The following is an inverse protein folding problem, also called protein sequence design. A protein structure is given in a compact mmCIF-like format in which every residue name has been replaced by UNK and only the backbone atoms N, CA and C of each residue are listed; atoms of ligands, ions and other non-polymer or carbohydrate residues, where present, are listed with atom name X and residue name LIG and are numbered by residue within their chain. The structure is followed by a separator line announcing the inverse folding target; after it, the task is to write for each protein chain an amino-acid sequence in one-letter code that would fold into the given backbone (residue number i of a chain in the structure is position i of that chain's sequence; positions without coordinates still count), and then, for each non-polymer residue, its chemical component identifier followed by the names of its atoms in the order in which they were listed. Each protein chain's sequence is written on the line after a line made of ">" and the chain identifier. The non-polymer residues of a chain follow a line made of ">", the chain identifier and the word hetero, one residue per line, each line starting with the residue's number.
data_IF_833472019910
#
_entry.id   IF_833472019910
#
_cell.length_a   1.000
_cell.length_b   1.000
_cell.length_c   1.000
_cell.angle_alpha   90.00
_cell.angle_beta   90.00
_cell.angle_gamma   90.00
#
_symmetry.space_group_name_H-M   'P 1'
#
loop_
_entity.id
_entity.type
_entity.pdbx_description
1 polymer ?
#
# COMPACT_ATOMS: atom_id res chain seq x y z
N UNK A 1 -66.62 40.87 -4.38
CA UNK A 1 -65.56 41.40 -2.95
C UNK A 1 -64.88 42.42 -3.95
N UNK A 2 -64.76 43.17 -4.16
CA UNK A 2 -63.72 44.48 -4.39
C UNK A 2 -62.71 44.50 -3.37
N UNK A 3 -61.63 44.62 -3.13
CA UNK A 3 -60.67 46.08 -3.67
C UNK A 3 -59.30 45.49 -3.86
N UNK A 4 -58.82 45.71 -5.43
CA UNK A 4 -58.16 46.78 -6.00
C UNK A 4 -56.14 47.41 -5.37
N UNK A 5 -55.59 47.54 -5.48
CA UNK A 5 -54.86 47.41 -6.96
C UNK A 5 -53.49 48.46 -6.38
N UNK A 6 -52.55 48.08 -7.49
CA UNK A 6 -51.47 48.41 -7.81
C UNK A 6 -50.74 49.66 -7.97
N UNK A 7 -49.66 50.01 -7.53
CA UNK A 7 -48.93 50.98 -8.26
C UNK A 7 -47.30 51.62 -7.16
N UNK A 8 -46.76 52.15 -8.04
CA UNK A 8 -46.47 52.93 -9.46
C UNK A 8 -44.94 53.81 -9.30
N UNK A 9 -44.48 53.62 -10.69
CA UNK A 9 -43.44 54.71 -10.53
C UNK A 9 -41.99 54.58 -10.24
N UNK A 10 -41.30 54.33 -11.77
CA UNK A 10 -40.27 55.50 -12.10
C UNK A 10 -39.12 56.25 -11.21
N UNK A 11 -38.31 55.89 -12.21
CA UNK A 11 -36.54 57.07 -12.64
C UNK A 11 -35.97 56.89 -11.52
N UNK A 12 -35.12 57.19 -11.36
CA UNK A 12 -33.79 57.92 -12.34
C UNK A 12 -32.22 57.20 -12.16
N UNK A 13 -32.13 57.43 -13.09
CA UNK A 13 -30.83 57.10 -13.36
C UNK A 13 -29.54 58.62 -13.36
N UNK A 14 -28.94 57.89 -12.26
CA UNK A 14 -27.48 59.08 -12.20
C UNK A 14 -26.32 58.55 -12.67
N UNK A 15 -25.68 58.84 -13.86
CA UNK A 15 -24.31 58.82 -14.05
C UNK A 15 -23.62 59.65 -13.29
N UNK A 16 -22.38 58.86 -12.48
CA UNK A 16 -21.42 59.90 -12.05
C UNK A 16 -19.65 59.03 -12.38
N UNK A 17 -19.39 59.50 -13.56
CA UNK A 17 -18.19 59.38 -13.82
C UNK A 17 -17.30 60.51 -12.96
N UNK A 18 -16.11 60.04 -12.07
CA UNK A 18 -14.29 59.77 -12.83
C UNK A 18 -13.53 59.06 -11.69
N UNK A 19 -12.69 58.54 -12.27
CA UNK A 19 -11.18 58.14 -12.40
C UNK A 19 -10.40 57.51 -10.88
N UNK A 20 -9.86 56.58 -11.47
CA UNK A 20 -9.19 55.71 -10.34
C UNK A 20 -8.53 54.56 -10.23
N UNK A 21 -7.75 54.13 -11.65
CA UNK A 21 -6.71 53.15 -11.61
C UNK A 21 -7.52 51.64 -11.79
N UNK A 22 -7.34 51.48 -13.13
CA UNK A 22 -7.19 50.14 -13.67
C UNK A 22 -5.82 49.91 -13.73
N UNK A 23 -5.58 49.10 -12.95
CA UNK A 23 -4.14 48.31 -12.68
C UNK A 23 -4.29 47.33 -13.47
N UNK A 24 -3.90 47.45 -14.76
CA UNK A 24 -4.12 46.46 -16.07
C UNK A 24 -2.67 45.34 -15.70
N UNK A 25 -2.55 44.14 -15.36
CA UNK A 25 -2.16 43.43 -14.59
C UNK A 25 -1.75 42.56 -15.61
N UNK A 26 -0.29 42.70 -15.96
CA UNK A 26 0.12 42.14 -17.50
C UNK A 26 0.05 40.73 -17.23
N UNK A 27 -0.30 40.33 -18.33
CA UNK A 27 -1.36 38.61 -18.97
C UNK A 27 -0.12 37.69 -18.55
N UNK A 28 0.99 37.82 -17.84
CA UNK A 28 2.18 36.86 -17.54
C UNK A 28 2.06 36.62 -15.77
N UNK A 29 1.42 35.84 -15.24
CA UNK A 29 1.68 35.77 -14.35
C UNK A 29 0.46 34.22 -14.49
N UNK A 30 0.61 33.43 -15.36
CA UNK A 30 0.50 31.69 -14.97
C UNK A 30 1.85 31.69 -14.12
N UNK A 31 1.43 31.53 -12.97
CA UNK A 31 1.88 31.02 -12.25
C UNK A 31 2.87 29.56 -12.49
N UNK A 32 3.81 28.61 -12.91
CA UNK A 32 4.17 27.91 -12.91
C UNK A 32 3.77 26.88 -11.87
N UNK A 33 2.71 26.15 -11.38
CA UNK A 33 2.42 25.38 -10.66
C UNK A 33 3.47 24.51 -10.38
N UNK A 34 4.61 24.11 -10.11
CA UNK A 34 6.04 23.53 -9.49
C UNK A 34 4.83 22.22 -9.08
N UNK A 35 5.36 21.07 -9.31
CA UNK A 35 4.63 19.72 -9.26
C UNK A 35 5.29 19.48 -7.88
N UNK A 36 5.17 20.31 -6.81
CA UNK A 36 5.65 20.33 -5.15
C UNK A 36 4.70 20.39 -4.46
N UNK A 37 3.52 19.79 -4.82
CA UNK A 37 2.27 19.91 -3.77
C UNK A 37 1.79 18.26 -3.64
N UNK A 38 2.66 17.10 -4.07
CA UNK A 38 2.65 15.92 -3.97
C UNK A 38 4.03 15.49 -2.91
N UNK A 39 4.65 16.74 -3.14
CA UNK A 39 5.85 15.79 -1.58
C UNK A 39 5.71 16.41 -0.58
N UNK A 40 4.65 17.12 0.10
CA UNK A 40 4.29 17.15 1.49
C UNK A 40 3.82 16.39 1.98
N UNK A 41 3.67 15.13 1.44
CA UNK A 41 2.25 13.83 2.23
C UNK A 41 2.63 13.26 3.50
N UNK A 42 4.53 13.47 2.91
CA UNK A 42 5.58 12.98 4.10
C UNK A 42 6.34 13.25 5.02
N UNK A 43 5.90 14.49 5.53
CA UNK A 43 6.87 14.88 6.77
C UNK A 43 5.91 15.72 7.94
N UNK A 44 5.56 14.94 8.80
CA UNK A 44 5.11 15.56 9.73
C UNK A 44 6.13 15.18 10.66
N UNK A 45 6.35 16.14 11.71
CA UNK A 45 7.62 16.10 13.01
C UNK A 45 7.24 15.03 13.86
N UNK A 46 6.18 13.79 13.47
CA UNK A 46 6.01 12.60 14.64
C UNK A 46 6.08 11.53 14.28
N UNK A 47 6.66 11.47 12.50
CA UNK A 47 6.25 10.55 11.72
C UNK A 47 7.36 9.65 11.36
N UNK A 48 8.95 10.36 11.61
CA UNK A 48 10.18 9.59 11.28
C UNK A 48 10.37 8.74 13.11
N UNK A 49 10.30 7.56 12.80
CA UNK A 49 10.78 6.37 13.94
C UNK A 49 11.54 5.37 13.28
N UNK A 50 12.12 4.74 13.34
CA UNK A 50 12.85 3.58 12.57
C UNK A 50 11.89 2.58 12.86
N UNK A 51 12.35 1.86 11.34
CA UNK A 51 11.14 0.95 11.24
C UNK A 51 11.70 -0.44 11.21
N UNK A 52 10.93 -1.24 11.87
CA UNK A 52 11.55 -2.70 12.47
C UNK A 52 12.00 -3.65 11.66
N UNK A 53 12.82 -4.46 11.53
CA UNK A 53 13.20 -5.02 10.66
C UNK A 53 12.48 -6.40 11.34
N UNK A 54 11.56 -7.49 10.14
CA UNK A 54 11.14 -8.29 9.90
C UNK A 54 11.11 -9.45 8.54
N UNK A 55 10.48 -10.01 9.22
CA UNK A 55 11.05 -11.51 8.37
C UNK A 55 11.03 -11.22 6.60
N UNK A 56 12.72 -11.78 6.43
CA UNK A 56 12.31 -11.37 4.50
C UNK A 56 11.29 -12.30 4.15
N UNK A 57 11.12 -13.61 4.89
CA UNK A 57 10.69 -15.08 4.25
C UNK A 57 11.40 -15.84 3.19
N UNK A 58 10.50 -16.96 2.30
CA UNK A 58 11.74 -17.93 1.34
C UNK A 58 11.30 -17.04 0.11
N UNK A 59 10.74 -16.01 -0.14
CA UNK A 59 10.60 -15.22 -1.56
C UNK A 59 11.34 -14.29 -2.50
N UNK A 60 12.76 -14.07 -0.93
CA UNK A 60 13.18 -13.08 -2.03
C UNK A 60 14.30 -13.66 -2.53
N UNK A 61 14.99 -12.59 -3.84
CA UNK A 61 15.85 -12.87 -4.35
C UNK A 61 15.84 -11.50 -4.73
N UNK A 62 17.58 -11.28 -5.04
CA UNK A 62 18.42 -9.98 -6.16
C UNK A 62 17.43 -9.93 -6.84
N UNK A 63 16.58 -8.81 -7.25
CA UNK A 63 15.71 -8.94 -8.71
C UNK A 63 16.37 -8.64 -9.64
N UNK A 64 17.23 -7.85 -9.55
CA UNK A 64 18.23 -7.23 -10.55
C UNK A 64 17.31 -6.61 -11.71
N UNK A 65 16.19 -6.38 -11.38
CA UNK A 65 14.93 -5.57 -12.13
C UNK A 65 14.65 -3.84 -11.88
N UNK A 66 15.56 -3.36 -12.58
CA UNK A 66 15.38 -1.39 -12.25
C UNK A 66 14.51 -1.06 -13.31
N UNK A 67 12.54 -1.43 -12.29
CA UNK A 67 11.88 -0.52 -13.55
C UNK A 67 10.85 -0.28 -12.31
N UNK A 68 10.11 0.91 -12.89
CA UNK A 68 8.64 1.32 -11.80
C UNK A 68 7.89 0.89 -11.66
N UNK A 69 7.26 0.36 -13.50
CA UNK A 69 6.53 -0.53 -13.21
C UNK A 69 6.50 -1.62 -13.01
N UNK A 70 6.17 -2.67 -12.11
CA UNK A 70 6.75 -4.09 -11.86
C UNK A 70 5.02 -5.22 -12.31
N UNK A 71 4.43 -4.55 -12.80
CA UNK A 71 2.36 -5.67 -12.70
C UNK A 71 3.49 -6.78 -13.77
N UNK A 72 4.12 -6.47 -14.56
CA UNK A 72 4.05 -7.22 -16.18
C UNK A 72 2.89 -7.97 -16.67
N UNK A 73 1.71 -6.59 -16.63
CA UNK A 73 0.38 -7.25 -16.94
C UNK A 73 -0.37 -7.58 -16.15
N UNK A 74 0.13 -8.28 -14.79
CA UNK A 74 -0.85 -8.99 -14.39
C UNK A 74 -2.34 -8.37 -13.68
N UNK A 75 -3.82 -8.83 -14.00
CA UNK A 75 -4.36 -8.33 -13.71
C UNK A 75 -4.67 -8.05 -11.70
N UNK A 76 -5.49 -7.05 -11.61
CA UNK A 76 -5.59 -6.81 -9.96
C UNK A 76 -5.56 -5.10 -10.15
N UNK A 77 -6.39 -4.58 -8.83
CA UNK A 77 -6.67 -2.92 -8.76
C UNK A 77 -5.26 -2.27 -8.65
N UNK A 78 -5.24 -1.31 -9.27
CA UNK A 78 -3.75 -0.76 -9.84
C UNK A 78 -3.51 -0.52 -8.17
N UNK A 79 -2.00 -0.24 -8.10
CA UNK A 79 -1.55 0.74 -7.08
C UNK A 79 -0.66 1.17 -6.84
N UNK A 80 -0.45 2.10 -7.02
CA UNK A 80 0.77 3.62 -6.97
C UNK A 80 1.33 3.48 -5.42
N UNK A 81 2.93 3.01 -4.66
CA UNK A 81 3.29 2.78 -3.89
C UNK A 81 4.61 3.90 -4.20
N UNK A 82 4.70 5.02 -2.84
CA UNK A 82 5.69 6.01 -3.12
C UNK A 82 6.61 5.38 -1.44
N UNK A 83 7.73 5.13 -1.81
CA UNK A 83 8.14 5.09 -0.32
C UNK A 83 9.31 5.95 0.17
N UNK A 84 9.51 7.00 1.31
CA UNK A 84 10.56 7.83 1.88
C UNK A 84 11.37 7.29 2.17
N UNK A 85 12.55 7.07 2.32
CA UNK A 85 14.02 6.65 2.87
C UNK A 85 14.34 7.70 4.14
N UNK A 86 14.40 7.73 5.56
CA UNK A 86 15.06 8.69 5.93
C UNK A 86 16.04 8.44 7.08
N UNK A 87 16.57 8.76 7.96
CA UNK A 87 17.44 8.32 8.64
C UNK A 87 17.13 8.70 9.65
N UNK A 88 17.61 8.36 10.98
CA UNK A 88 16.96 8.49 12.51
C UNK A 88 17.42 9.95 12.43
N UNK A 89 17.48 10.66 11.74
CA UNK A 89 17.81 12.44 11.69
C UNK A 89 16.45 12.67 11.13
N UNK A 90 16.03 12.17 10.20
CA UNK A 90 14.89 12.37 9.98
C UNK A 90 14.98 12.86 8.18
N UNK A 91 16.30 12.82 7.74
CA UNK A 91 17.01 12.88 6.83
C UNK A 91 16.65 12.50 5.60
N UNK A 92 16.22 12.83 4.28
CA UNK A 92 16.04 11.80 3.55
C UNK A 92 17.40 11.09 3.07
N UNK A 93 17.44 9.76 2.52
CA UNK A 93 18.72 9.58 2.38
C UNK A 93 18.46 9.20 0.52
N UNK A 94 19.18 10.12 -0.06
CA UNK A 94 19.64 9.67 -1.63
C UNK A 94 20.18 8.58 -2.24
N UNK A 95 20.05 8.07 -3.11
CA UNK A 95 20.44 6.96 -4.11
C UNK A 95 20.17 5.75 -3.25
N UNK A 96 19.49 5.65 -2.14
CA UNK A 96 19.24 4.47 -1.61
C UNK A 96 18.24 3.54 -2.16
N UNK A 97 19.06 2.10 -2.56
CA UNK A 97 18.33 1.35 -3.42
C UNK A 97 17.25 0.35 -2.84
N UNK A 98 15.76 0.16 -2.88
CA UNK A 98 14.59 -0.21 -2.60
C UNK A 98 14.34 -0.94 -3.74
N UNK A 99 14.13 -2.64 -3.17
CA UNK A 99 13.89 -3.59 -4.09
C UNK A 99 12.48 -4.26 -3.02
N UNK A 100 11.57 -4.30 -4.05
CA UNK A 100 9.85 -4.13 -3.72
C UNK A 100 9.69 -6.02 -4.58
N UNK A 101 8.96 -7.39 -3.78
CA UNK A 101 8.61 -8.02 -4.28
C UNK A 101 6.94 -8.50 -2.99
N UNK A 102 5.88 -8.90 -4.08
CA UNK A 102 4.77 -9.32 -3.11
C UNK A 102 4.30 -10.19 -4.40
N UNK A 103 2.81 -10.96 -3.59
CA UNK A 103 2.51 -12.26 -4.40
C UNK A 103 1.43 -11.30 -5.55
N UNK A 104 1.09 -12.30 -6.45
CA UNK A 104 -0.48 -11.45 -7.35
C UNK A 104 -1.58 -11.82 -6.38
N UNK A 105 -2.82 -11.02 -7.52
CA UNK A 105 -4.33 -10.96 -6.72
C UNK A 105 -4.62 -12.81 -6.27
N UNK A 106 -3.81 -13.51 -6.68
CA UNK A 106 -4.24 -14.81 -6.71
C UNK A 106 -3.12 -15.76 -5.10
N UNK A 107 -2.25 -14.75 -4.61
CA UNK A 107 -1.64 -15.30 -3.73
C UNK A 107 0.00 -15.72 -4.31
N UNK A 108 0.16 -16.05 -5.42
CA UNK A 108 1.14 -16.19 -6.29
C UNK A 108 2.63 -15.26 -6.28
N UNK A 109 3.58 -16.43 -6.12
CA UNK A 109 4.75 -15.22 -5.91
C UNK A 109 5.52 -15.89 -6.89
N UNK A 110 6.01 -14.75 -7.84
CA UNK A 110 6.98 -15.04 -9.09
C UNK A 110 8.05 -15.39 -9.03
N UNK A 111 8.86 -16.53 -9.92
CA UNK A 111 9.83 -17.97 -10.00
C UNK A 111 9.69 -18.72 -8.64
N UNK A 112 8.49 -19.14 -8.30
CA UNK A 112 8.57 -20.29 -7.47
C UNK A 112 7.58 -21.29 -8.19
N UNK A 113 7.59 -22.40 -7.99
CA UNK A 113 6.74 -23.69 -8.02
C UNK A 113 6.13 -24.53 -6.60
N UNK A 114 5.46 -25.20 -6.71
CA UNK A 114 4.84 -25.41 -5.52
C UNK A 114 3.63 -24.55 -4.49
N UNK A 115 2.93 -23.79 -5.86
CA UNK A 115 2.32 -22.70 -4.79
C UNK A 115 0.69 -23.13 -5.05
N UNK A 116 -0.41 -22.41 -4.57
CA UNK A 116 -1.61 -22.35 -4.66
C UNK A 116 -2.42 -22.96 -3.38
N UNK A 117 -3.77 -22.82 -4.11
CA UNK A 117 -4.73 -23.50 -2.59
C UNK A 117 -4.95 -25.14 -2.99
N UNK A 118 -5.15 -25.01 -4.38
CA UNK A 118 -4.77 -27.11 -4.80
C UNK A 118 -3.44 -27.49 -4.37
N UNK A 119 -3.75 -28.35 -3.19
CA UNK A 119 -2.13 -28.89 -3.13
C UNK A 119 -1.85 -30.07 -4.12
N UNK A 120 -3.54 -30.85 -4.59
CA UNK A 120 -3.18 -31.70 -6.02
C UNK A 120 -2.76 -31.16 -7.37
N UNK A 121 -3.11 -30.06 -7.71
CA UNK A 121 -2.19 -29.29 -8.20
C UNK A 121 -1.75 -28.18 -8.10
N UNK A 122 -0.51 -27.91 -7.70
CA UNK A 122 -0.18 -26.98 -7.51
C UNK A 122 0.61 -26.15 -9.06
N UNK A 123 0.81 -24.79 -8.45
CA UNK A 123 0.86 -23.81 -9.78
C UNK A 123 2.54 -23.72 -10.00
N UNK A 124 2.81 -23.50 -10.35
CA UNK A 124 4.73 -22.86 -11.11
C UNK A 124 4.89 -21.63 -11.78
N UNK A 125 5.01 -20.84 -11.33
CA UNK A 125 5.79 -19.33 -11.93
C UNK A 125 7.52 -19.87 -11.71
N UNK A 126 7.85 -20.61 -12.21
CA UNK A 126 9.51 -20.65 -12.04
C UNK A 126 9.82 -19.97 -13.66
N UNK A 127 10.50 -18.87 -13.14
CA UNK A 127 10.77 -18.15 -14.92
C UNK A 127 10.25 -16.89 -14.75
N UNK A 128 9.45 -16.93 -13.77
CA UNK A 128 8.55 -15.32 -14.29
C UNK A 128 8.96 -14.20 -13.33
N UNK A 129 8.67 -13.04 -13.48
CA UNK A 129 9.79 -12.27 -12.65
C UNK A 129 8.50 -10.85 -11.97
N UNK A 130 7.11 -11.32 -12.38
CA UNK A 130 6.28 -10.25 -11.71
C UNK A 130 6.08 -9.54 -10.17
N UNK A 131 5.85 -8.56 -10.10
CA UNK A 131 5.43 -7.99 -9.22
C UNK A 131 6.76 -8.27 -7.94
N UNK A 132 7.77 -7.95 -8.88
CA UNK A 132 9.11 -7.72 -8.72
C UNK A 132 9.86 -6.29 -9.21
N UNK A 133 10.26 -5.33 -8.31
CA UNK A 133 11.26 -4.37 -8.96
C UNK A 133 12.17 -3.93 -7.57
N UNK A 134 13.11 -2.96 -8.46
CA UNK A 134 14.20 -1.92 -7.70
C UNK A 134 13.84 -0.80 -8.77
N UNK A 135 13.83 -0.06 -7.55
CA UNK A 135 13.98 1.89 -7.99
C UNK A 135 15.39 2.37 -6.69
N UNK A 136 15.66 3.17 -6.79
CA UNK A 136 16.47 4.37 -6.44
C UNK A 136 16.29 5.31 -6.14
N UNK A 137 16.17 5.95 -4.73
CA UNK A 137 15.72 7.02 -3.69
C UNK A 137 16.36 8.29 -5.16
N UNK A 138 15.10 9.17 -5.42
CA UNK A 138 15.66 10.32 -5.48
C UNK A 138 15.92 11.43 -4.60
N UNK A 139 16.71 12.83 -4.77
CA UNK A 139 16.92 13.47 -3.47
C UNK A 139 16.20 13.46 -2.71
N UNK A 140 15.00 13.52 -2.78
CA UNK A 140 13.94 13.66 -1.76
C UNK A 140 13.85 12.38 -0.83
N UNK A 141 14.95 10.98 -1.41
CA UNK A 141 14.74 9.89 -0.74
C UNK A 141 13.47 8.75 -0.79
N UNK A 142 12.58 9.80 -1.98
CA UNK A 142 11.56 8.73 -2.60
C UNK A 142 12.18 8.07 -3.70
N UNK A 143 11.00 6.80 -3.62
CA UNK A 143 10.93 5.92 -4.62
C UNK A 143 9.65 5.88 -4.99
N UNK A 144 8.96 5.45 -6.06
CA UNK A 144 7.54 4.90 -7.01
C UNK A 144 7.58 3.74 -7.39
N UNK A 145 6.66 3.38 -6.93
CA UNK A 145 6.57 1.93 -7.66
C UNK A 145 4.54 2.00 -8.49
N UNK A 146 4.81 1.28 -9.45
CA UNK A 146 3.47 1.05 -10.03
C UNK A 146 3.46 -0.72 -9.98
N UNK A 147 1.67 -0.57 -9.44
CA UNK A 147 1.94 -2.61 -9.27
C UNK A 147 0.28 -2.40 -8.54
N UNK A 148 -0.12 -3.87 -8.69
CA UNK A 148 -1.39 -4.04 -7.89
C UNK A 148 -1.49 -4.78 -6.69
N UNK A 149 -2.53 -3.95 -5.72
CA UNK A 149 -3.09 -4.51 -4.80
C UNK A 149 -2.62 -6.12 -4.59
N UNK A 150 -1.97 -6.17 -3.05
CA UNK A 150 -1.20 -7.82 -3.35
C UNK A 150 -2.93 -8.50 -2.94
N UNK A 151 -2.55 -10.18 -3.37
CA UNK A 151 -3.91 -10.94 -2.82
C UNK A 151 -3.41 -11.32 -1.80
N UNK A 152 -3.76 -12.48 -0.98
CA UNK A 152 -3.46 -12.96 0.56
C UNK A 152 -2.80 -14.77 0.01
N UNK A 153 -2.53 -15.28 0.87
CA UNK A 153 -1.73 -16.55 1.00
C UNK A 153 -2.28 -17.17 2.75
N UNK A 154 -2.46 -18.81 2.70
CA UNK A 154 -2.54 -19.64 3.89
C UNK A 154 -1.56 -18.55 4.79
N UNK A 155 -1.91 -18.40 6.34
CA UNK A 155 -1.35 -17.69 7.31
C UNK A 155 -0.43 -17.17 7.59
N UNK A 156 -1.12 -16.37 6.86
CA UNK A 156 -0.02 -14.20 6.50
C UNK A 156 -1.56 -12.97 5.87
N UNK A 157 -1.30 -12.64 6.65
CA UNK A 157 -2.19 -11.09 6.60
C UNK A 157 -1.64 -10.60 5.14
N UNK A 158 -2.17 -9.37 4.09
CA UNK A 158 -2.02 -8.75 2.95
C UNK A 158 -0.46 -7.67 3.28
N UNK A 159 -0.09 -8.28 2.46
CA UNK A 159 1.43 -7.25 2.73
C UNK A 159 1.97 -7.09 1.17
N UNK A 160 3.11 -6.10 1.31
CA UNK A 160 3.87 -6.18 0.57
C UNK A 160 5.43 -5.96 0.71
N UNK A 161 6.23 -6.57 0.17
CA UNK A 161 7.84 -7.03 1.13
C UNK A 161 8.55 -5.78 0.43
N UNK A 162 9.53 -5.61 1.45
CA UNK A 162 10.75 -4.44 0.94
C UNK A 162 11.88 -5.07 1.39
N UNK A 163 13.25 -4.13 0.71
CA UNK A 163 14.22 -4.48 1.40
C UNK A 163 14.75 -2.73 0.71
N UNK A 164 15.59 -2.23 1.64
CA UNK A 164 15.93 -0.91 1.66
C UNK A 164 17.71 -0.87 1.77
N UNK A 165 18.68 -0.58 0.53
CA UNK A 165 19.88 -1.03 0.89
C UNK A 165 20.29 0.76 0.94
N UNK A 166 21.28 1.14 2.45
CA UNK A 166 21.81 2.65 1.80
C UNK A 166 22.97 2.69 1.77
N UNK A 167 23.78 1.26 1.79
CA UNK A 167 25.23 0.86 1.78
C UNK A 167 24.93 -0.46 1.02
N UNK A 168 26.44 -1.01 0.98
CA UNK A 168 26.83 -2.64 0.87
C UNK A 168 26.54 -3.51 1.89
N UNK A 169 26.19 -3.01 3.25
CA UNK A 169 26.58 -3.32 4.55
C UNK A 169 24.86 -2.93 5.27
N UNK A 170 24.54 -2.22 5.45
CA UNK A 170 23.05 -1.29 5.63
C UNK A 170 22.26 -2.00 4.96
N UNK A 171 21.60 -2.68 5.15
CA UNK A 171 20.45 -3.13 4.73
C UNK A 171 19.10 -3.60 5.45
N UNK A 172 17.78 -2.55 5.44
CA UNK A 172 16.75 -3.54 6.08
C UNK A 172 15.63 -3.76 5.11
N UNK A 173 15.38 -5.27 6.22
CA UNK A 173 14.19 -5.97 5.44
C UNK A 173 12.95 -5.37 6.28
N UNK A 174 11.90 -5.29 5.35
CA UNK A 174 10.10 -4.37 5.76
C UNK A 174 9.37 -5.03 5.17
N UNK A 175 7.90 -5.51 5.57
CA UNK A 175 7.06 -5.45 5.08
C UNK A 175 6.03 -4.27 5.51
N UNK A 176 4.89 -4.49 3.88
CA UNK A 176 4.19 -3.14 4.77
C UNK A 176 2.29 -4.00 4.61
N UNK A 177 2.19 -3.46 5.74
CA UNK A 177 0.47 -4.05 5.62
C UNK A 177 -0.95 -2.99 5.46
N UNK A 178 -1.38 -3.60 5.35
CA UNK A 178 -2.93 -3.25 4.98
C UNK A 178 -3.99 -2.74 5.70
N UNK A 179 -4.93 -2.09 6.12
CA UNK A 179 -6.12 -2.13 6.58
C UNK A 179 -7.11 -3.33 6.31
N UNK A 180 -6.76 -4.03 7.51
CA UNK A 180 -8.05 -5.40 6.83
C UNK A 180 -9.19 -5.50 6.61
N UNK A 181 -10.03 -4.51 7.14
CA UNK A 181 -11.48 -4.00 6.13
C UNK A 181 -11.14 -3.43 4.34
N UNK A 182 -10.26 -2.98 4.77
CA UNK A 182 -10.10 -2.82 2.69
C UNK A 182 -9.61 -3.77 2.71
N UNK A 183 -8.87 -4.86 2.93
CA UNK A 183 -8.58 -6.31 2.72
C UNK A 183 -9.99 -6.95 2.01
N UNK A 184 -10.31 -7.20 3.35
CA UNK A 184 -11.63 -7.89 2.93
C UNK A 184 -12.82 -7.07 2.01
N UNK A 185 -13.33 -6.15 2.14
CA UNK A 185 -13.99 -5.65 1.18
C UNK A 185 -13.47 -6.30 -0.41
N UNK A 186 -12.02 -5.79 -0.85
CA UNK A 186 -11.58 -6.05 -1.98
C UNK A 186 -11.44 -7.46 -2.17
N UNK A 187 -10.92 -8.33 -1.50
CA UNK A 187 -11.10 -9.41 -1.82
C UNK A 187 -12.68 -10.81 -1.76
N UNK A 188 -13.64 -10.19 -1.38
CA UNK A 188 -15.20 -10.58 -1.44
C UNK A 188 -15.63 -9.89 -2.56
N UNK A 189 -15.42 -8.78 -2.70
CA UNK A 189 -16.12 -7.92 -3.74
C UNK A 189 -15.23 -7.77 -5.34
N UNK A 190 -14.41 -7.70 -5.39
CA UNK A 190 -13.82 -7.18 -7.12
C UNK A 190 -12.29 -8.39 -7.55
N UNK A 191 -12.78 -8.88 -8.59
CA UNK A 191 -12.03 -9.58 -9.55
C UNK A 191 -10.81 -8.97 -9.60
N UNK A 192 -9.89 -9.62 -9.81
CA UNK A 192 -9.59 -11.67 -9.63
C UNK A 192 -9.09 -11.47 -8.24
N UNK A 193 -10.01 -11.24 -7.29
CA UNK A 193 -9.56 -11.30 -5.95
C UNK A 193 -10.58 -12.33 -5.15
N UNK A 194 -11.63 -11.91 -5.61
CA UNK A 194 -13.39 -12.53 -5.32
C UNK A 194 -13.35 -13.77 -5.89
N UNK A 195 -12.91 -14.13 -6.83
CA UNK A 195 -12.71 -15.49 -7.54
C UNK A 195 -12.03 -16.40 -6.78
N UNK A 196 -11.02 -16.26 -6.39
CA UNK A 196 -10.83 -17.14 -4.97
C UNK A 196 -11.60 -17.85 -4.01
N UNK A 197 -11.59 -19.13 -4.44
CA UNK A 197 -12.53 -19.81 -3.32
C UNK A 197 -12.02 -20.29 -1.92
N UNK A 198 -10.84 -19.72 -1.73
CA UNK A 198 -10.05 -20.14 -0.21
C UNK A 198 -10.67 -18.78 0.42
N UNK A 199 -10.99 -19.28 1.90
CA UNK A 199 -11.24 -18.15 2.94
C UNK A 199 -9.56 -17.66 3.09
N UNK A 200 -9.64 -16.30 3.46
CA UNK A 200 -8.42 -16.12 4.24
C UNK A 200 -8.26 -16.38 5.65
N UNK A 201 -7.42 -16.82 6.64
CA UNK A 201 -7.22 -17.57 7.63
C UNK A 201 -6.93 -16.37 8.71
N UNK A 202 -5.89 -15.11 8.19
CA UNK A 202 -5.04 -15.04 8.69
C UNK A 202 -5.18 -12.97 8.57
N UNK A 203 -5.43 -12.08 9.02
CA UNK A 203 -5.32 -10.54 9.57
C UNK A 203 -4.63 -9.89 10.38
N UNK A 204 -4.56 -8.71 10.40
CA UNK A 204 -2.96 -8.40 11.24
C UNK A 204 -2.99 -8.35 12.58
N UNK A 205 -4.20 -8.86 13.09
CA UNK A 205 -4.89 -8.79 15.01
C UNK A 205 -3.72 -10.45 14.95
N UNK A 206 -4.13 -11.19 14.24
CA UNK A 206 -3.42 -12.71 13.92
C UNK A 206 -1.77 -12.88 13.50
N UNK A 207 -1.42 -12.25 12.56
CA UNK A 207 -0.13 -12.28 11.98
C UNK A 207 0.90 -11.77 12.82
N UNK A 208 2.12 -12.75 13.09
CA UNK A 208 3.02 -12.26 14.42
C UNK A 208 3.92 -11.51 13.32
N UNK A 209 4.16 -11.30 12.47
CA UNK A 209 5.07 -10.54 11.87
C UNK A 209 4.52 -9.26 11.53
N UNK A 210 3.06 -9.00 10.94
CA UNK A 210 2.34 -7.84 11.63
C UNK A 210 2.50 -6.90 12.83
N UNK A 211 2.41 -7.92 13.80
CA UNK A 211 2.76 -7.61 15.60
C UNK A 211 3.84 -7.31 15.68
N UNK A 212 5.27 -7.76 15.30
CA UNK A 212 6.35 -7.75 15.37
C UNK A 212 6.84 -6.15 14.67
N UNK A 213 6.28 -6.03 13.29
CA UNK A 213 6.39 -4.83 12.35
C UNK A 213 5.95 -3.76 13.20
N UNK A 214 4.92 -3.47 13.90
CA UNK A 214 3.80 -2.52 14.61
C UNK A 214 3.89 -1.31 13.58
N UNK A 215 3.53 0.00 14.23
CA UNK A 215 2.51 1.05 13.48
C UNK A 215 3.38 1.21 12.80
N UNK A 216 4.61 1.32 12.44
CA UNK A 216 5.68 2.09 11.56
C UNK A 216 5.68 0.86 9.85
N UNK A 217 5.01 0.07 10.00
CA UNK A 217 5.24 -0.64 8.16
C UNK A 217 3.57 -1.08 8.22
N UNK A 218 2.41 0.12 8.57
CA UNK A 218 0.87 0.57 8.51
C UNK A 218 1.14 0.93 7.39
N UNK A 219 0.73 0.74 6.17
CA UNK A 219 0.32 1.45 4.41
C UNK A 219 -0.75 2.82 5.40
N UNK A 220 -0.17 4.01 4.63
CA UNK A 220 -1.48 5.16 4.29
C UNK A 220 -1.50 4.72 3.10
N UNK A 221 -3.14 4.53 2.61
CA UNK A 221 -4.02 4.10 1.81
C UNK A 221 -4.99 5.61 1.72
N UNK A 222 -5.03 5.51 0.41
CA UNK A 222 -5.72 6.62 -0.58
C UNK A 222 -6.53 6.23 -1.04
N UNK A 223 -7.91 6.09 -1.45
CA UNK A 223 -8.31 5.73 -3.16
C UNK A 223 -8.26 6.95 -4.08
N UNK A 224 -7.60 6.74 -4.97
CA UNK A 224 -7.52 7.60 -6.02
C UNK A 224 -8.35 7.66 -7.49
N UNK A 225 -8.21 8.18 -8.02
CA UNK A 225 -9.95 8.00 -9.60
C UNK A 225 -9.55 6.66 -10.18
N UNK A 226 -7.96 6.02 -10.54
CA UNK A 226 -7.48 4.96 -11.36
C UNK A 226 -6.96 3.97 -10.68
N UNK A 227 -6.40 4.49 -9.59
CA UNK A 227 -5.39 3.34 -8.32
C UNK A 227 -5.30 3.74 -7.11
N UNK A 228 -5.34 3.13 -6.05
CA UNK A 228 -4.90 3.16 -4.40
C UNK A 228 -3.70 3.86 -4.55
N UNK A 229 -3.38 4.95 -3.84
CA UNK A 229 -2.24 5.73 -3.47
C UNK A 229 -2.10 5.39 -2.18
N UNK A 230 -0.97 4.74 -2.37
CA UNK A 230 -0.16 4.04 -0.80
C UNK A 230 1.16 4.74 -0.68
N UNK A 231 1.27 5.11 0.53
CA UNK A 231 2.60 5.60 0.93
C UNK A 231 3.19 5.23 2.27
N UNK A 232 4.09 5.11 2.24
CA UNK A 232 5.29 4.77 3.68
C UNK A 232 6.19 5.73 3.79
N UNK A 233 7.00 5.73 5.35
CA UNK A 233 7.99 6.67 5.52
C UNK A 233 8.76 5.52 5.87
N UNK A 234 10.36 4.96 5.58
CA UNK A 234 10.74 3.79 6.23
C UNK A 234 11.91 4.70 6.67
N UNK A 235 12.04 4.18 7.90
CA UNK A 235 13.30 5.12 8.99
C UNK A 235 13.89 4.26 9.40
N UNK A 236 15.74 4.33 8.56
CA UNK A 236 16.88 3.50 8.37
C UNK A 236 18.02 3.95 9.45
N UNK A 237 18.20 3.22 10.67
CA UNK A 237 19.21 3.32 11.19
C UNK A 237 20.65 2.91 10.21
N UNK A 238 21.84 4.09 9.93
CA UNK A 238 22.66 3.83 8.69
C UNK A 238 23.51 3.00 9.69
N UNK A 239 23.88 2.94 10.38
CA UNK A 239 24.87 1.91 11.56
C UNK A 239 24.15 0.37 11.21
N UNK A 240 22.74 0.27 11.21
CA UNK A 240 22.25 -1.45 11.64
C UNK A 240 22.52 -2.46 9.81
N UNK A 241 23.68 -3.38 10.68
CA UNK A 241 23.74 -4.47 10.00
C UNK A 241 22.14 -5.16 10.36
N UNK A 242 21.79 -5.64 8.67
CA UNK A 242 20.75 -7.04 9.20
C UNK A 242 21.21 -7.63 9.89
N UNK A 243 19.98 -8.12 11.15
CA UNK A 243 20.57 -9.14 12.08
C UNK A 243 19.67 -10.98 11.08
N UNK A 244 18.99 -10.20 9.94
CA UNK A 244 18.38 -11.29 9.47
C UNK A 244 19.41 -12.08 7.82
N UNK A 245 19.98 -13.02 8.33
CA UNK A 245 20.85 -13.84 7.18
C UNK A 245 19.11 -14.19 6.14
N UNK A 246 19.47 -13.98 4.75
CA UNK A 246 18.15 -14.98 3.73
C UNK A 246 18.19 -16.83 4.46
N UNK A 247 17.13 -17.04 4.69
CA UNK A 247 17.48 -18.80 4.63
C UNK A 247 18.04 -19.03 3.14
N UNK A 248 18.68 -20.57 3.29
CA UNK A 248 18.95 -21.00 1.67
C UNK A 248 17.67 -20.90 0.90
N UNK A 249 17.76 -20.63 0.06
CA UNK A 249 16.85 -20.90 -1.05
C UNK A 249 16.08 -22.26 -1.20
N UNK A 250 15.00 -22.86 -1.12
CA UNK A 250 14.84 -24.29 -0.85
C UNK A 250 14.89 -25.28 -2.40
N UNK A 251 15.62 -26.59 -1.51
CA UNK A 251 16.31 -26.87 -2.93
C UNK A 251 15.07 -26.87 -4.07
N UNK A 252 15.73 -26.63 -5.64
CA UNK A 252 14.97 -27.23 -6.94
C UNK A 252 13.85 -28.07 -6.56
N UNK A 253 12.43 -27.68 -6.09
CA UNK A 253 11.38 -28.37 -6.88
C UNK A 253 10.99 -28.36 -4.89
N UNK A 254 11.53 -28.08 -3.88
CA UNK A 254 10.46 -28.23 -2.79
C UNK A 254 10.05 -26.83 -2.02
N UNK A 255 8.77 -26.86 -2.45
CA UNK A 255 8.34 -25.60 -1.92
C UNK A 255 8.64 -25.01 -0.21
N UNK A 256 8.74 -23.58 0.52
CA UNK A 256 8.51 -23.45 2.08
C UNK A 256 6.77 -24.26 2.18
N UNK A 257 7.44 -25.18 2.96
CA UNK A 257 6.27 -25.86 3.50
C UNK A 257 5.55 -25.20 4.38
N UNK A 258 4.08 -24.54 4.14
CA UNK A 258 3.15 -23.43 4.75
C UNK A 258 3.79 -22.29 4.64
N UNK A 259 2.99 -21.70 5.95
CA UNK A 259 3.87 -20.48 6.81
C UNK A 259 4.98 -20.91 7.64
N UNK A 260 5.88 -20.03 7.47
CA UNK A 260 7.10 -20.43 8.54
C UNK A 260 6.59 -21.10 10.09
N UNK A 261 7.68 -22.04 10.33
CA UNK A 261 7.72 -23.31 11.41
C UNK A 261 7.22 -22.10 12.29
N UNK A 262 6.32 -22.61 13.09
CA UNK A 262 5.84 -21.98 14.53
C UNK A 262 7.11 -22.50 15.52
N UNK A 263 8.03 -21.47 15.60
CA UNK A 263 9.41 -21.61 15.75
C UNK A 263 10.58 -20.18 16.34
N UNK A 264 9.94 -19.57 16.65
CA UNK A 264 10.67 -18.40 17.48
C UNK A 264 9.67 -17.37 18.25
N UNK A 265 8.99 -18.10 18.93
CA UNK A 265 7.79 -17.74 20.00
C UNK A 265 7.46 -18.40 20.83
N UNK A 266 7.99 -19.23 21.95
CA UNK A 266 7.47 -20.13 22.90
C UNK A 266 6.53 -19.31 24.00
N UNK A 267 5.62 -19.75 24.48
CA UNK A 267 5.21 -19.00 25.33
C UNK A 267 5.46 -18.22 26.85
N UNK A 268 5.55 -17.53 27.10
CA UNK A 268 6.20 -16.95 28.62
C UNK A 268 5.94 -18.02 29.59
N UNK A 269 6.73 -18.19 30.24
CA UNK A 269 6.78 -19.03 31.49
C UNK A 269 5.06 -18.71 32.33
N UNK A 270 4.42 -19.53 32.30
CA UNK A 270 3.32 -19.86 33.25
C UNK A 270 3.23 -18.26 34.04
N UNK A 271 2.47 -17.73 34.09
CA UNK A 271 1.23 -16.83 35.08
C UNK A 271 -0.13 -17.86 35.57
N UNK A 272 -0.08 -18.44 37.27
CA UNK A 272 -1.42 -18.78 37.23
C UNK A 272 -2.89 -18.62 36.64
N UNK A 273 -3.38 -19.58 36.08
CA UNK A 273 -4.53 -19.85 36.56
C UNK A 273 -5.71 -19.26 37.68
N UNK A 274 -6.30 -18.28 37.68
CA UNK A 274 -6.98 -17.34 38.58
C UNK A 274 -8.73 -17.48 37.86
N UNK A 275 -9.29 -17.77 38.46
CA UNK A 275 -11.15 -17.93 38.03
C UNK A 275 -11.74 -16.81 37.54
N UNK A 276 -12.53 -16.93 36.58
CA UNK A 276 -13.56 -15.86 36.20
C UNK A 276 -13.21 -14.60 36.03
N UNK A 277 -13.50 -14.30 34.49
CA UNK A 277 -13.59 -12.78 34.50
C UNK A 277 -14.04 -12.35 32.69
N UNK A 278 -15.36 -12.48 32.21
CA UNK A 278 -16.05 -12.20 31.31
C UNK A 278 -15.10 -11.18 30.49
N UNK A 279 -15.22 -11.09 28.95
CA UNK A 279 -15.13 -9.91 28.48
C UNK A 279 -16.13 -9.72 27.80
N UNK A 280 -16.41 -8.61 28.37
CA UNK A 280 -17.44 -7.50 27.93
C UNK A 280 -16.54 -6.88 26.62
N UNK A 281 -17.50 -7.20 25.71
CA UNK A 281 -18.12 -6.92 24.22
C UNK A 281 -18.53 -5.24 23.99
N UNK A 282 -18.24 -4.26 23.23
CA UNK A 282 -18.49 -3.07 23.16
C UNK A 282 -19.95 -3.32 22.29
N UNK A 283 -20.40 -2.12 22.16
CA UNK A 283 -22.07 -2.23 21.57
C UNK A 283 -22.14 -2.56 20.35
N UNK A 284 -22.83 -2.67 19.33
CA UNK A 284 -23.07 -2.48 18.42
C UNK A 284 -24.08 -1.66 18.08
N UNK A 285 -23.34 -0.65 17.08
CA UNK A 285 -24.72 0.64 16.73
C UNK A 285 -24.74 0.29 15.31
N UNK A 286 -26.06 0.65 14.99
CA UNK A 286 -26.70 0.12 13.70
C UNK A 286 -26.93 1.47 13.06
N UNK A 287 -26.86 1.65 11.79
CA UNK A 287 -26.64 2.49 10.56
C UNK A 287 -27.26 1.98 9.69
N UNK A 288 -28.65 2.04 9.03
CA UNK A 288 -29.05 1.50 7.52
C UNK A 288 -28.57 2.47 6.28
N UNK A 289 -27.54 2.28 5.74
CA UNK A 289 -27.21 3.52 4.59
C UNK A 289 -27.23 2.67 3.22
N UNK A 290 -28.49 1.80 2.78
CA UNK A 290 -28.65 1.11 1.35
C UNK A 290 -27.58 2.02 0.25
N UNK A 291 -25.84 1.48 -0.03
CA UNK A 291 -25.78 1.88 -2.00
C UNK A 291 -25.42 0.68 -2.61
N UNK A 292 -25.84 0.63 -3.38
CA UNK A 292 -25.72 -0.12 -4.98
C UNK A 292 -24.23 -0.50 -5.29
N UNK A 293 -24.01 -1.54 -5.61
CA UNK A 293 -22.47 -1.77 -6.53
C UNK A 293 -22.64 -1.60 -7.29
N UNK A 294 -21.55 -0.92 -7.74
CA UNK A 294 -21.69 -0.15 -9.52
C UNK A 294 -20.51 -2.09 -9.75
N UNK A 295 -20.85 -2.38 -10.86
CA UNK A 295 -20.57 -3.50 -12.00
C UNK A 295 -19.37 -2.48 -12.97
N UNK A 296 -18.16 -3.29 -12.66
CA UNK A 296 -17.07 -2.94 -13.40
C UNK A 296 -17.87 -3.68 -15.15
N UNK A 297 -18.28 -2.58 -16.39
CA UNK A 297 -17.93 -3.13 -17.36
C UNK A 297 -16.64 -3.10 -17.84
N UNK A 298 -16.50 -4.70 -18.76
CA UNK A 298 -15.10 -4.74 -19.79
C UNK A 298 -15.38 -3.93 -20.87
N UNK A 299 -14.39 -3.69 -20.80
CA UNK A 299 -13.68 -2.76 -22.09
C UNK A 299 -12.58 -3.97 -22.97
N UNK A 300 -13.77 -4.48 -24.26
CA UNK A 300 -12.85 -4.87 -25.22
C UNK A 300 -12.33 -4.05 -25.69
N UNK A 301 -10.69 -3.89 -26.32
CA UNK A 301 -10.44 -2.88 -27.33
C UNK A 301 -10.61 -3.49 -28.33
N UNK A 302 -11.93 -3.54 -29.43
CA UNK A 302 -11.96 -3.28 -31.05
C UNK A 302 -10.69 -3.06 -31.76
N UNK A 303 -10.19 -4.25 -32.82
CA UNK A 303 -9.94 -3.65 -33.97
C UNK A 303 -9.68 -2.69 -34.70
N UNK A 304 -8.27 -2.69 -35.19
CA UNK A 304 -8.19 -1.36 -36.18
C UNK A 304 -7.45 -2.26 -37.38
N UNK A 305 -8.26 -2.83 -38.50
CA UNK A 305 -7.84 -2.92 -39.66
C UNK A 305 -8.86 -2.81 -40.67
#
# INVERSE_FOLDING_TARGET
>A
MTVHNPGRRRFLALTGATIGGAAILPRSAVAAQTPAATSRLLIGQNICRLTPEVTEGPYYFDPKLVRRDITEGHAGIPLKLRMQVVDADCLPIEGARVDLWHCNASGLYSNYAGQGDDREHPVSTKGETFLRGTQMADEGGVVEFLTIYPGWYRGRTTHIHFKVFTNETTRLTGQIFFPDALSAYIYQNIAPYSDRQGERDTINANDWIAKQAGDASFAYVKEGETAYEVALIVGVDPSAKSVQSAPPPPPDGVPPEGPPPQGFGGPPPGGARGPDGAPSGPPLGGGSGEGQPITPAMLVPGANS
#
